data_IF_572630415109
#
_entry.id   IF_572630415109
#
_cell.length_a   1.000
_cell.length_b   1.000
_cell.length_c   1.000
_cell.angle_alpha   90.00
_cell.angle_beta   90.00
_cell.angle_gamma   90.00
#
_symmetry.space_group_name_H-M   'P 1'
#
loop_
_entity.id
_entity.type
_entity.pdbx_description
1 polymer ?
#
# COMPACT_ATOMS: atom_id res chain seq x y z
N UNK A 1 2.42 25.46 -1.94
CA UNK A 1 2.16 24.31 -2.41
C UNK A 1 0.66 23.79 -2.03
N UNK A 2 -0.18 23.82 -3.05
CA UNK A 2 -1.72 23.87 -2.69
C UNK A 2 -1.98 22.50 -1.47
N UNK A 3 -1.60 21.46 -1.75
CA UNK A 3 -1.36 20.32 -0.85
C UNK A 3 -1.41 20.89 0.61
N UNK A 4 -0.40 21.64 0.78
CA UNK A 4 -0.37 22.58 2.00
C UNK A 4 -1.67 23.15 2.58
N UNK A 5 -2.03 23.84 1.59
CA UNK A 5 -3.21 24.76 2.27
C UNK A 5 -4.34 23.90 3.02
N UNK A 6 -4.34 22.92 1.51
CA UNK A 6 -5.68 22.02 1.94
C UNK A 6 -5.45 21.46 2.93
N UNK A 7 -4.90 20.65 3.41
CA UNK A 7 -3.91 20.04 4.73
C UNK A 7 -4.63 20.91 5.85
N UNK A 8 -3.74 21.69 5.67
CA UNK A 8 -3.52 22.93 6.83
C UNK A 8 -5.71 23.45 7.07
N UNK A 9 -5.93 23.73 6.15
CA UNK A 9 -7.63 24.12 6.27
C UNK A 9 -8.31 23.09 6.71
N UNK A 10 -7.82 22.05 6.68
CA UNK A 10 -8.80 20.58 7.01
C UNK A 10 -8.19 20.61 8.56
N UNK A 11 -7.58 21.42 9.34
CA UNK A 11 -7.17 21.27 10.73
C UNK A 11 -5.68 20.58 11.08
N UNK A 12 -5.66 20.14 9.57
CA UNK A 12 -4.21 18.94 9.77
C UNK A 12 -3.22 19.80 9.73
N UNK A 13 -1.39 19.09 9.93
CA UNK A 13 -0.39 19.43 9.64
C UNK A 13 0.69 19.12 8.49
N UNK A 14 0.69 20.03 7.49
CA UNK A 14 1.30 19.19 6.61
C UNK A 14 2.58 19.90 6.17
N UNK A 15 3.94 18.74 6.45
CA UNK A 15 5.25 18.84 6.39
C UNK A 15 6.27 18.03 5.35
N UNK A 16 7.08 18.90 4.66
CA UNK A 16 8.15 18.39 3.45
C UNK A 16 9.22 17.83 4.38
N UNK A 17 9.88 16.42 3.91
CA UNK A 17 11.08 16.17 4.26
C UNK A 17 11.78 15.69 3.52
N UNK A 18 13.60 16.27 3.55
CA UNK A 18 13.85 15.40 2.61
C UNK A 18 14.68 13.83 3.56
N UNK A 19 14.65 12.58 3.14
CA UNK A 19 14.84 11.38 3.90
C UNK A 19 15.99 10.67 3.20
N UNK A 20 16.88 10.08 3.78
CA UNK A 20 18.15 9.20 3.46
C UNK A 20 17.23 8.23 3.64
N UNK A 21 17.51 7.24 2.99
CA UNK A 21 17.10 5.87 2.53
C UNK A 21 17.46 4.85 3.83
N UNK A 22 18.26 5.18 4.99
CA UNK A 22 18.50 4.92 6.29
C UNK A 22 17.12 4.97 6.97
N UNK A 23 16.81 6.25 6.73
CA UNK A 23 15.59 7.23 7.55
C UNK A 23 14.26 6.43 6.92
N UNK A 24 14.21 6.26 5.69
CA UNK A 24 13.13 5.86 4.98
C UNK A 24 12.84 4.43 5.41
N UNK A 25 13.32 3.78 5.84
CA UNK A 25 13.40 2.12 6.32
C UNK A 25 12.97 1.95 8.07
N UNK A 26 13.11 3.39 8.67
CA UNK A 26 12.20 3.57 10.09
C UNK A 26 11.34 4.21 9.87
N UNK A 27 10.45 4.88 8.43
CA UNK A 27 9.93 5.50 8.48
C UNK A 27 8.07 4.59 8.42
N UNK A 28 8.01 5.29 10.24
CA UNK A 28 6.24 4.71 10.21
C UNK A 28 5.70 5.61 9.88
N UNK A 29 5.06 6.29 9.36
CA UNK A 29 4.49 7.45 8.90
C UNK A 29 3.95 7.26 7.54
N UNK A 30 3.01 7.01 7.15
CA UNK A 30 2.11 7.01 5.44
C UNK A 30 3.05 8.61 5.15
N UNK A 31 3.26 8.35 4.10
CA UNK A 31 3.43 9.93 2.79
C UNK A 31 3.77 10.14 1.84
N UNK A 32 3.24 11.12 1.56
CA UNK A 32 2.99 11.55 -0.25
C UNK A 32 4.40 11.54 -0.70
N UNK A 33 4.77 11.19 -1.84
CA UNK A 33 6.31 11.00 -2.49
C UNK A 33 5.81 11.49 -4.33
N UNK A 34 6.63 12.14 -4.86
CA UNK A 34 6.52 12.52 -6.43
C UNK A 34 7.66 11.20 -6.87
N UNK A 35 6.90 10.27 -7.52
CA UNK A 35 7.58 8.86 -8.70
C UNK A 35 7.95 9.85 -9.89
N UNK A 36 8.61 9.41 -10.81
CA UNK A 36 8.99 9.61 -12.00
C UNK A 36 8.95 8.04 -12.46
N UNK A 37 7.92 7.94 -13.26
CA UNK A 37 8.03 6.57 -13.78
C UNK A 37 8.03 6.66 -15.63
N UNK A 38 9.39 6.88 -16.26
CA UNK A 38 9.96 7.16 -17.31
C UNK A 38 8.65 8.90 -18.14
N UNK A 39 9.08 9.32 -17.10
CA UNK A 39 8.75 10.48 -17.13
C UNK A 39 7.85 10.89 -16.78
N UNK A 40 6.95 9.98 -16.72
CA UNK A 40 5.17 10.61 -16.00
C UNK A 40 5.98 10.61 -14.23
N UNK A 41 5.28 11.96 -14.09
CA UNK A 41 5.21 12.70 -12.93
C UNK A 41 4.41 12.24 -11.82
N UNK A 42 3.77 11.56 -10.99
CA UNK A 42 2.77 11.58 -10.21
C UNK A 42 2.77 11.13 -8.58
N UNK A 43 2.20 12.19 -7.82
CA UNK A 43 1.89 11.76 -6.37
C UNK A 43 1.55 10.20 -6.36
N UNK A 44 2.39 9.47 -5.39
CA UNK A 44 1.69 8.38 -4.85
C UNK A 44 1.52 8.25 -2.98
N UNK A 45 1.21 7.35 -2.32
CA UNK A 45 1.19 7.34 -1.03
C UNK A 45 2.45 5.73 -1.02
N UNK A 46 3.40 6.52 -0.40
CA UNK A 46 4.31 5.75 0.33
C UNK A 46 3.78 5.01 1.89
N UNK A 47 3.25 3.99 1.63
CA UNK A 47 2.65 3.29 2.98
C UNK A 47 4.12 2.52 3.97
N UNK A 48 4.90 2.31 4.03
CA UNK A 48 5.88 2.08 4.29
C UNK A 48 7.14 0.87 3.64
N UNK A 49 8.35 1.04 4.06
CA UNK A 49 9.29 0.18 4.01
C UNK A 49 9.18 -1.28 4.49
N UNK A 50 9.12 -2.03 4.11
CA UNK A 50 9.33 -3.64 4.81
C UNK A 50 10.76 -4.58 4.41
N UNK A 51 11.84 -4.71 4.90
CA UNK A 51 12.98 -5.60 4.17
C UNK A 51 13.71 -4.45 3.36
N UNK A 52 13.75 -4.72 1.80
CA UNK A 52 13.76 -4.78 0.37
C UNK A 52 12.52 -3.85 -0.33
N UNK A 53 11.20 -3.83 0.60
CA UNK A 53 10.15 -3.54 -0.61
C UNK A 53 9.76 -2.14 0.22
N UNK A 54 9.17 -1.48 -0.58
CA UNK A 54 8.38 -0.49 -0.93
C UNK A 54 6.88 -0.86 -1.07
N UNK A 55 5.91 -0.61 -0.46
CA UNK A 55 4.57 -0.75 -0.12
C UNK A 55 3.80 0.58 -0.55
N UNK A 56 3.47 0.78 -1.46
CA UNK A 56 3.01 1.90 -2.11
C UNK A 56 1.16 1.81 -2.66
N UNK A 57 0.98 2.95 -2.61
CA UNK A 57 -0.83 3.17 -2.95
C UNK A 57 -0.55 3.93 -4.36
N UNK A 58 -0.71 3.64 -5.09
CA UNK A 58 -0.68 4.60 -6.45
C UNK A 58 -2.45 4.80 -6.99
N UNK A 59 -2.58 6.00 -7.07
CA UNK A 59 -3.99 6.23 -7.62
C UNK A 59 -4.77 6.03 -9.06
N UNK A 60 -3.42 5.66 -9.85
CA UNK A 60 -3.44 4.93 -11.30
C UNK A 60 -3.51 3.56 -11.27
N UNK A 61 -2.63 2.75 -10.29
CA UNK A 61 -2.39 1.16 -10.59
C UNK A 61 -2.46 0.69 -9.12
N UNK A 62 -3.17 1.00 -8.27
CA UNK A 62 -3.76 0.62 -6.84
C UNK A 62 -2.61 0.55 -6.11
N UNK A 63 -2.42 -0.63 -5.31
CA UNK A 63 -1.35 -1.22 -4.13
C UNK A 63 -0.77 -1.95 -4.95
N UNK A 64 0.55 -1.48 -4.67
CA UNK A 64 2.18 -2.18 -4.76
C UNK A 64 2.75 -2.29 -4.22
N UNK A 65 3.55 -3.06 -4.40
CA UNK A 65 4.33 -3.70 -3.17
C UNK A 65 6.15 -3.78 -4.37
N UNK A 66 6.98 -3.00 -4.49
CA UNK A 66 8.22 -3.01 -5.62
C UNK A 66 9.74 -2.96 -4.54
N UNK A 67 10.61 -3.65 -5.14
CA UNK A 67 11.65 -3.61 -4.66
C UNK A 67 12.38 -1.71 -4.27
N UNK A 68 13.01 -2.22 -3.59
CA UNK A 68 13.39 -1.11 -2.69
C UNK A 68 14.54 0.07 -3.56
N UNK A 69 15.24 -0.90 -4.03
CA UNK A 69 15.90 -0.07 -5.08
C UNK A 69 15.16 0.31 -6.48
N UNK A 70 14.13 -0.23 -6.86
CA UNK A 70 13.18 0.29 -7.79
C UNK A 70 12.61 1.63 -7.73
N UNK A 71 12.22 1.63 -6.49
CA UNK A 71 11.23 2.74 -5.66
C UNK A 71 12.61 3.94 -5.50
N UNK A 72 13.57 3.94 -5.40
CA UNK A 72 14.78 5.08 -4.91
C UNK A 72 15.04 5.24 -6.22
N UNK A 73 15.17 4.33 -7.70
CA UNK A 73 15.53 4.93 -8.72
C UNK A 73 14.42 5.97 -9.04
N UNK A 74 12.59 5.33 -9.01
CA UNK A 74 11.51 6.46 -9.37
C UNK A 74 11.60 6.73 -8.59
N UNK A 75 12.41 7.87 -7.66
CA UNK A 75 12.07 8.79 -6.48
C UNK A 75 13.33 9.38 -6.54
N UNK A 76 13.61 10.26 -7.29
CA UNK A 76 14.91 11.00 -7.01
C UNK A 76 15.01 12.43 -6.58
N UNK A 77 13.75 13.03 -5.77
CA UNK A 77 13.66 14.22 -4.94
C UNK A 77 13.93 13.81 -3.78
N UNK A 78 13.98 12.68 -3.09
CA UNK A 78 14.54 11.77 -1.64
C UNK A 78 13.36 12.77 -0.97
N UNK A 79 12.09 13.67 -1.51
CA UNK A 79 11.72 14.18 -0.70
C UNK A 79 10.04 13.80 -0.11
N UNK A 80 9.92 13.16 1.41
CA UNK A 80 8.39 13.06 1.09
C UNK A 80 7.68 13.94 2.09
N UNK A 81 6.38 14.44 1.91
CA UNK A 81 5.75 14.99 2.15
C UNK A 81 4.47 14.29 3.10
N UNK A 82 4.35 14.52 4.23
CA UNK A 82 3.67 14.00 5.53
C UNK A 82 2.88 14.95 6.12
N UNK A 83 1.43 14.06 5.93
CA UNK A 83 0.17 14.89 6.53
C UNK A 83 0.00 14.06 8.28
N UNK A 84 0.07 15.29 9.22
CA UNK A 84 -0.46 14.86 10.58
C UNK A 84 -1.70 15.67 10.86
N UNK A 85 -3.08 14.89 11.48
CA UNK A 85 -3.87 15.18 12.25
C UNK A 85 -4.10 15.52 13.64
N UNK A 86 -4.43 15.90 14.29
CA UNK A 86 -4.90 16.03 15.70
C UNK A 86 -4.86 14.03 16.13
N UNK A 87 -5.97 13.59 15.70
CA UNK A 87 -6.26 12.04 16.03
C UNK A 87 -5.37 11.37 14.99
N UNK A 88 -4.02 11.21 14.60
CA UNK A 88 -3.15 10.32 13.85
C UNK A 88 -3.37 8.88 14.62
N UNK A 89 -3.56 7.82 13.96
CA UNK A 89 -3.46 6.62 14.58
C UNK A 89 -2.12 5.89 14.12
N UNK A 90 -0.95 5.69 14.94
CA UNK A 90 -0.03 4.87 14.25
C UNK A 90 -0.59 3.36 14.47
N UNK A 91 -1.45 2.74 14.55
CA UNK A 91 -1.77 1.49 13.88
C UNK A 91 -2.86 1.98 12.66
N UNK A 92 -2.31 2.78 12.09
CA UNK A 92 -3.29 3.03 10.58
C UNK A 92 -3.30 1.59 9.85
N UNK A 93 -4.61 1.24 9.07
CA UNK A 93 -5.08 0.65 8.24
C UNK A 93 -4.05 0.43 6.99
N UNK A 94 -3.41 1.69 6.86
CA UNK A 94 -2.21 2.10 5.81
C UNK A 94 -1.32 1.19 5.90
N UNK A 95 -0.60 0.92 7.38
CA UNK A 95 0.40 0.34 7.95
C UNK A 95 0.22 -1.14 7.80
N UNK A 96 -0.88 -1.97 7.88
CA UNK A 96 -1.33 -3.39 7.53
C UNK A 96 -0.54 -3.65 6.34
N UNK A 97 -0.20 -4.88 6.49
CA UNK A 97 0.76 -5.58 5.03
C UNK A 97 -0.40 -5.93 4.06
N UNK A 98 0.40 -5.47 2.73
CA UNK A 98 -0.87 -5.74 1.57
C UNK A 98 -0.13 -6.97 0.91
N UNK A 99 -1.43 -7.66 1.27
CA UNK A 99 -1.00 -8.98 0.87
C UNK A 99 -1.65 -9.35 -0.35
N UNK A 100 -0.53 -9.69 -1.16
CA UNK A 100 -0.78 -10.59 -2.83
C UNK A 100 -1.52 -11.33 -2.34
N UNK A 101 -3.07 -11.51 -2.90
CA UNK A 101 -3.67 -12.86 -2.85
C UNK A 101 -3.05 -13.85 -3.51
N UNK A 102 -2.57 -15.04 -3.04
CA UNK A 102 -2.41 -15.94 -4.00
C UNK A 102 -2.98 -17.47 -3.82
N UNK A 103 -3.64 -17.95 -4.78
CA UNK A 103 -4.25 -19.23 -4.63
C UNK A 103 -3.75 -19.82 -3.53
N UNK A 104 -2.12 -20.22 -3.14
CA UNK A 104 -1.82 -20.78 -1.68
C UNK A 104 -2.03 -20.11 -0.80
N UNK A 105 -2.07 -18.82 -0.48
CA UNK A 105 -2.24 -18.53 0.82
C UNK A 105 -4.04 -18.15 0.83
N UNK A 106 -4.60 -18.46 -0.08
CA UNK A 106 -6.30 -18.89 -0.18
C UNK A 106 -6.49 -20.27 0.23
N UNK A 107 -5.88 -21.03 -0.19
CA UNK A 107 -6.50 -22.13 0.29
C UNK A 107 -5.55 -22.64 1.58
N UNK A 108 -4.94 -22.03 2.06
CA UNK A 108 -4.06 -22.14 3.47
C UNK A 108 -5.00 -21.58 4.34
N UNK A 109 -6.36 -20.90 4.03
CA UNK A 109 -7.06 -19.86 4.69
C UNK A 109 -8.12 -20.65 4.65
N UNK A 110 -8.28 -21.36 3.90
CA UNK A 110 -9.69 -22.25 3.48
C UNK A 110 -9.86 -23.43 4.48
N UNK A 111 -9.21 -23.80 5.41
CA UNK A 111 -9.14 -24.50 6.23
C UNK A 111 -10.31 -24.28 7.42
N UNK A 112 -11.37 -23.72 7.23
CA UNK A 112 -12.36 -23.55 7.79
C UNK A 112 -13.82 -22.75 7.53
N UNK A 113 -13.41 -22.70 5.82
CA UNK A 113 -14.72 -22.44 4.88
C UNK A 113 -14.34 -22.49 3.86
N UNK A 114 -14.09 -23.87 3.48
CA UNK A 114 -14.73 -24.48 2.55
C UNK A 114 -16.30 -24.67 1.88
N UNK A 115 -16.11 -24.05 1.16
CA UNK A 115 -17.26 -24.33 -0.06
C UNK A 115 -18.28 -25.86 -0.01
N UNK A 116 -18.99 -26.00 0.60
CA UNK A 116 -19.52 -27.40 1.18
C UNK A 116 -19.89 -27.91 -0.39
N UNK A 117 -20.23 -29.35 -0.42
CA UNK A 117 -21.16 -29.83 -1.98
C UNK A 117 -22.43 -29.71 -2.11
N UNK A 118 -22.83 -29.49 -0.90
CA UNK A 118 -23.89 -29.08 -1.18
C UNK A 118 -24.46 -27.53 -1.74
N UNK A 119 -23.47 -26.57 -1.38
CA UNK A 119 -23.46 -25.21 -2.26
C UNK A 119 -22.90 -25.04 -3.29
N UNK A 120 -21.66 -26.20 -3.65
CA UNK A 120 -21.52 -26.05 -5.42
C UNK A 120 -22.46 -26.72 -6.21
N UNK A 121 -23.26 -27.99 -5.66
CA UNK A 121 -24.72 -28.52 -6.15
C UNK A 121 -25.33 -27.17 -6.84
N UNK A 122 -25.54 -25.99 -5.70
CA UNK A 122 -26.66 -24.59 -5.87
C UNK A 122 -25.57 -24.19 -7.22
N UNK A 123 -24.60 -23.61 -7.18
CA UNK A 123 -23.99 -23.61 -8.01
C UNK A 123 -23.83 -24.10 -9.80
N UNK A 124 -24.30 -25.02 -9.54
CA UNK A 124 -24.36 -25.75 -10.64
C UNK A 124 -23.64 -26.69 -11.08
N UNK A 125 -22.51 -27.34 -9.87
CA UNK A 125 -21.83 -28.06 -10.23
C UNK A 125 -22.44 -29.52 -9.99
N UNK A 126 -22.13 -30.70 -10.84
CA UNK A 126 -23.00 -32.09 -11.13
C UNK A 126 -21.51 -32.78 -9.90
N UNK A 127 -22.49 -34.04 -9.28
CA UNK A 127 -21.73 -35.07 -8.71
C UNK A 127 -20.61 -35.53 -9.79
N UNK A 128 -20.39 -35.52 -10.67
CA UNK A 128 -19.70 -35.89 -11.83
C UNK A 128 -18.25 -35.24 -11.61
N UNK A 129 -18.58 -34.04 -11.23
CA UNK A 129 -17.64 -32.63 -11.45
C UNK A 129 -16.93 -32.86 -10.11
N UNK A 130 -17.14 -33.24 -9.06
CA UNK A 130 -16.67 -33.66 -7.58
C UNK A 130 -15.69 -34.83 -7.33
N UNK A 131 -15.57 -35.39 -8.08
CA UNK A 131 -14.98 -37.09 -7.79
C UNK A 131 -14.25 -37.49 -9.04
#
# INVERSE_FOLDING_TARGET
LDIKRYVESLGMRGRGYRISEERLRSLRVPGLVLMDVRGFRHFVVLKQVRGDMAELADPILGNRLLPLEDFLAAWPSRAVFIVIGSDFDRNTVLLLPSEKPSARALYARQGAAAITDAELVDFGFTHADLF
#
